data_IF_686733984981
#
_entry.id   IF_686733984981
#
_cell.length_a   1.000
_cell.length_b   1.000
_cell.length_c   1.000
_cell.angle_alpha   90.00
_cell.angle_beta   90.00
_cell.angle_gamma   90.00
#
_symmetry.space_group_name_H-M   'P 1'
#
loop_
_entity.id
_entity.type
_entity.pdbx_description
1 polymer ?
#
# COMPACT_ATOMS: atom_id res chain seq x y z
N UNK A 1 -1.90 5.53 -4.41
CA UNK A 1 -0.98 6.01 -3.87
C UNK A 1 -1.86 6.78 -2.20
N UNK A 2 -2.96 6.88 -2.31
CA UNK A 2 -3.95 7.42 -1.18
C UNK A 2 -3.59 6.80 0.55
N UNK A 3 -3.40 5.20 0.52
CA UNK A 3 -2.58 4.47 1.30
C UNK A 3 -1.64 5.24 1.97
N UNK A 4 -0.12 5.66 1.12
CA UNK A 4 1.16 5.57 1.08
C UNK A 4 0.86 6.91 2.12
N UNK A 5 0.38 7.82 1.37
CA UNK A 5 0.93 9.22 1.65
C UNK A 5 -0.29 9.23 3.43
N UNK A 6 -1.55 8.56 3.25
CA UNK A 6 -1.90 8.48 4.91
C UNK A 6 -0.89 7.86 5.43
N UNK A 7 -0.35 6.81 5.52
CA UNK A 7 0.95 5.96 6.15
C UNK A 7 1.85 6.91 6.51
N UNK A 8 2.38 7.06 5.58
CA UNK A 8 3.87 8.14 5.69
C UNK A 8 3.51 9.80 6.93
N UNK A 9 2.51 10.20 6.34
CA UNK A 9 1.87 11.11 7.47
C UNK A 9 1.55 10.98 8.32
N UNK A 10 1.19 9.96 8.78
CA UNK A 10 0.60 9.03 10.36
C UNK A 10 2.21 9.19 10.82
N UNK A 11 2.89 8.31 10.33
CA UNK A 11 4.69 8.17 10.81
C UNK A 11 5.37 9.45 10.70
N UNK A 12 5.12 10.57 9.98
CA UNK A 12 5.63 12.19 10.25
C UNK A 12 5.44 12.72 11.44
N UNK A 13 3.86 12.37 11.66
CA UNK A 13 3.53 13.04 12.93
C UNK A 13 3.83 12.78 13.90
N UNK A 14 3.61 11.59 13.99
CA UNK A 14 4.01 10.43 15.61
C UNK A 14 5.18 10.63 15.78
N UNK A 15 6.30 11.10 14.83
CA UNK A 15 8.01 11.40 15.28
C UNK A 15 8.44 12.82 14.85
N UNK A 16 7.18 13.58 14.84
CA UNK A 16 7.23 15.09 14.64
C UNK A 16 8.64 15.85 14.08
N UNK A 17 8.45 14.81 12.45
CA UNK A 17 8.89 15.29 11.33
C UNK A 17 8.82 16.58 10.45
N UNK A 18 9.13 17.52 10.20
CA UNK A 18 8.62 18.15 9.29
C UNK A 18 8.11 17.91 8.25
N UNK A 19 7.27 17.33 7.86
CA UNK A 19 6.87 17.24 6.28
C UNK A 19 5.37 16.80 6.59
N UNK A 20 4.11 17.55 6.33
CA UNK A 20 3.23 17.64 5.98
C UNK A 20 2.34 16.82 5.02
N UNK A 21 1.00 16.53 4.96
CA UNK A 21 0.43 15.23 3.79
C UNK A 21 0.73 15.94 2.49
N UNK A 22 0.55 17.37 1.89
CA UNK A 22 1.15 17.99 0.89
C UNK A 22 2.32 17.48 0.46
N UNK A 23 3.72 18.24 0.99
CA UNK A 23 5.09 17.91 0.80
C UNK A 23 4.74 15.79 1.00
N UNK A 24 4.32 15.26 0.90
CA UNK A 24 4.60 13.77 1.45
C UNK A 24 3.60 13.43 0.11
N UNK A 25 2.71 14.30 -0.12
CA UNK A 25 1.81 13.80 -1.52
C UNK A 25 2.78 14.06 -2.59
N UNK A 26 3.64 15.36 -2.65
CA UNK A 26 4.19 16.16 -3.97
C UNK A 26 5.72 14.86 -3.93
N UNK A 27 6.01 14.12 -2.78
CA UNK A 27 6.79 13.54 -2.99
C UNK A 27 6.61 11.94 -3.16
N UNK A 28 5.62 11.37 -2.85
CA UNK A 28 4.85 10.12 -3.30
C UNK A 28 4.45 10.37 -5.00
N UNK A 29 4.31 11.55 -5.32
CA UNK A 29 3.68 11.43 -6.92
C UNK A 29 4.89 11.49 -7.72
N UNK A 30 6.36 11.98 -7.36
CA UNK A 30 7.76 12.07 -7.88
C UNK A 30 7.89 10.37 -7.85
N UNK A 31 7.91 9.70 -6.90
CA UNK A 31 8.59 7.89 -6.62
C UNK A 31 7.48 7.05 -7.61
N UNK A 32 6.55 7.85 -7.69
CA UNK A 32 5.64 7.03 -8.79
C UNK A 32 5.57 7.40 -10.21
N UNK A 33 5.80 8.40 -10.71
CA UNK A 33 6.18 9.02 -11.74
C UNK A 33 7.25 9.19 -12.78
N UNK A 34 8.08 8.19 -11.51
CA UNK A 34 9.76 8.62 -12.13
C UNK A 34 10.02 6.73 -11.81
N UNK A 35 11.58 5.86 -13.01
CA UNK A 35 11.65 5.18 -12.37
C UNK A 35 12.62 4.94 -11.07
N UNK A 36 12.97 3.83 -10.37
CA UNK A 36 13.69 3.47 -9.60
C UNK A 36 14.63 4.55 -9.11
N UNK A 37 15.45 4.56 -10.61
CA UNK A 37 16.88 5.44 -10.81
C UNK A 37 17.16 6.49 -10.70
N UNK A 38 15.83 7.14 -11.17
CA UNK A 38 15.25 8.68 -10.39
C UNK A 38 15.13 9.06 -9.25
N UNK A 39 14.54 8.25 -8.86
CA UNK A 39 14.34 7.53 -7.29
C UNK A 39 15.00 7.81 -6.37
N UNK A 40 16.10 6.71 -6.85
CA UNK A 40 17.29 6.69 -5.69
C UNK A 40 18.50 7.93 -5.68
N UNK A 41 18.37 8.52 -7.16
CA UNK A 41 19.00 9.72 -7.51
C UNK A 41 18.82 10.74 -6.53
N UNK A 42 17.38 10.68 -6.55
CA UNK A 42 17.11 12.03 -5.83
C UNK A 42 17.34 11.70 -4.36
N UNK A 43 17.52 10.84 -3.62
CA UNK A 43 17.19 10.05 -2.06
C UNK A 43 18.74 10.13 -2.21
N UNK A 44 19.87 10.64 -2.91
CA UNK A 44 20.92 10.21 -3.24
C UNK A 44 21.54 11.85 -2.86
N UNK A 45 20.73 12.76 -3.69
CA UNK A 45 21.00 13.72 -4.18
C UNK A 45 20.80 14.62 -2.32
N UNK A 46 19.90 13.78 -2.03
CA UNK A 46 19.63 14.83 -0.27
C UNK A 46 20.03 14.38 1.08
N UNK A 47 21.17 13.28 0.21
CA UNK A 47 21.91 12.26 1.64
C UNK A 47 23.04 12.91 1.41
N UNK A 48 23.65 13.39 0.47
CA UNK A 48 24.88 13.98 0.20
C UNK A 48 24.78 15.42 0.18
N UNK A 49 23.91 16.09 0.34
CA UNK A 49 23.41 17.21 0.91
C UNK A 49 24.00 17.47 2.49
N UNK A 50 24.52 18.63 2.68
CA UNK A 50 24.77 19.21 4.30
C UNK A 50 23.67 19.18 5.39
N UNK A 51 22.84 20.05 4.82
CA UNK A 51 22.11 20.55 5.10
C UNK A 51 20.24 20.06 5.14
N UNK A 52 20.58 18.90 3.91
CA UNK A 52 19.24 18.54 3.30
C UNK A 52 18.44 19.22 2.63
N UNK A 53 18.89 20.02 2.17
CA UNK A 53 18.18 21.26 0.88
C UNK A 53 19.03 21.05 0.15
N UNK A 54 18.09 21.51 -1.30
CA UNK A 54 18.94 20.73 -2.94
C UNK A 54 18.77 21.86 -3.94
N UNK A 55 19.88 22.62 -4.11
CA UNK A 55 20.02 23.77 -5.00
C UNK A 55 19.54 23.42 -6.08
N UNK A 56 19.72 21.97 -6.99
CA UNK A 56 18.91 21.95 -7.98
C UNK A 56 17.47 22.07 -7.57
N UNK A 57 16.30 21.37 -7.10
CA UNK A 57 15.69 21.70 -6.72
C UNK A 57 14.60 23.25 -6.86
N UNK A 58 15.91 23.44 -6.16
CA UNK A 58 15.76 25.33 -6.26
C UNK A 58 16.02 26.28 -7.39
N UNK A 59 16.44 25.96 -8.44
CA UNK A 59 17.12 25.86 -9.74
C UNK A 59 15.54 25.27 -11.05
N UNK A 60 15.00 24.40 -10.48
CA UNK A 60 13.60 23.48 -11.23
C UNK A 60 12.47 24.48 -10.63
N UNK A 61 12.41 24.91 -9.88
CA UNK A 61 11.89 25.58 -9.44
C UNK A 61 11.36 27.26 -10.01
N UNK A 62 12.34 27.86 -10.19
CA UNK A 62 12.79 28.97 -10.72
C UNK A 62 12.97 29.11 -12.31
N UNK A 63 12.98 27.98 -12.43
CA UNK A 63 13.17 27.61 -14.23
C UNK A 63 12.15 28.01 -15.16
N UNK A 64 11.96 28.81 -16.02
CA UNK A 64 11.13 28.47 -17.55
C UNK A 64 11.30 27.56 -17.91
N UNK A 65 9.84 27.15 -18.80
CA UNK A 65 9.81 26.52 -20.38
C UNK A 65 11.25 26.41 -20.80
N UNK A 66 11.82 26.11 -21.07
CA UNK A 66 12.80 26.17 -21.72
C UNK A 66 14.37 26.54 -21.57
N UNK A 67 14.61 26.57 -20.19
CA UNK A 67 15.55 26.95 -19.65
C UNK A 67 16.41 25.63 -18.89
N UNK A 68 17.85 25.69 -19.55
CA UNK A 68 18.57 24.59 -19.09
C UNK A 68 19.17 24.58 -17.52
N UNK A 69 18.88 23.57 -17.10
CA UNK A 69 19.42 23.11 -15.58
C UNK A 69 20.82 22.96 -15.68
N UNK A 70 21.68 23.20 -14.80
CA UNK A 70 23.06 23.09 -14.87
C UNK A 70 23.01 21.90 -14.36
N UNK A 71 24.07 21.06 -14.60
CA UNK A 71 24.15 19.36 -13.52
C UNK A 71 22.92 18.64 -12.85
N UNK A 72 21.84 18.84 -13.85
CA UNK A 72 20.82 17.78 -13.93
C UNK A 72 21.39 16.10 -14.09
N UNK A 73 21.20 15.49 -13.24
CA UNK A 73 21.18 13.76 -12.32
C UNK A 73 21.01 12.98 -14.18
N UNK A 74 21.84 12.61 -14.40
CA UNK A 74 21.55 11.50 -15.22
C UNK A 74 20.62 10.64 -15.45
N UNK A 75 20.37 10.09 -14.07
CA UNK A 75 19.36 9.38 -13.55
C UNK A 75 18.19 10.21 -13.78
N UNK A 76 17.92 11.39 -14.28
CA UNK A 76 16.41 12.11 -13.99
C UNK A 76 16.30 12.32 -15.55
N UNK A 77 17.44 12.00 -16.68
CA UNK A 77 17.36 12.44 -18.13
C UNK A 77 16.40 11.74 -18.78
N UNK A 78 15.70 10.90 -18.39
CA UNK A 78 14.54 10.00 -18.99
C UNK A 78 13.36 10.98 -18.36
N UNK A 79 13.02 11.43 -17.35
CA UNK A 79 12.14 11.69 -16.88
C UNK A 79 12.03 13.54 -16.43
N UNK A 80 12.92 14.11 -17.53
CA UNK A 80 13.51 15.43 -17.19
C UNK A 80 11.83 16.37 -17.50
N UNK A 81 10.96 16.26 -18.38
CA UNK A 81 10.11 16.77 -18.67
C UNK A 81 9.59 16.88 -17.48
N UNK A 82 8.77 15.78 -16.66
CA UNK A 82 7.72 15.26 -15.79
C UNK A 82 8.75 16.19 -14.17
N UNK A 83 9.94 15.78 -14.54
CA UNK A 83 10.36 16.50 -12.98
C UNK A 83 10.68 18.13 -12.86
N UNK A 84 10.50 18.64 -14.31
CA UNK A 84 10.33 20.02 -14.41
C UNK A 84 8.83 20.32 -14.14
N UNK A 85 7.35 20.04 -14.27
CA UNK A 85 6.70 19.99 -13.93
C UNK A 85 6.20 19.73 -12.92
N UNK A 86 6.78 18.86 -12.09
CA UNK A 86 6.68 17.97 -10.52
C UNK A 86 7.37 19.36 -9.69
N UNK A 87 8.14 20.35 -10.17
CA UNK A 87 9.27 21.06 -9.32
C UNK A 87 8.57 22.27 -8.99
N UNK A 88 7.41 22.77 -10.23
CA UNK A 88 6.24 23.64 -10.17
C UNK A 88 5.43 23.50 -9.32
N UNK A 89 5.02 22.50 -9.12
CA UNK A 89 4.24 22.11 -7.90
C UNK A 89 4.18 22.58 -6.51
N UNK A 90 3.18 23.37 -5.57
CA UNK A 90 3.75 23.42 -4.43
C UNK A 90 3.17 22.28 -3.61
N UNK A 91 3.90 21.94 -2.66
CA UNK A 91 5.20 23.06 -2.21
C UNK A 91 6.01 23.08 -2.49
N UNK A 92 6.90 24.33 -2.10
CA UNK A 92 8.24 24.21 -2.95
C UNK A 92 9.31 23.95 -2.01
N UNK A 93 10.31 23.29 -2.73
CA UNK A 93 11.34 22.93 -1.58
C UNK A 93 12.67 23.04 -1.43
N UNK A 94 12.62 23.80 -2.29
CA UNK A 94 13.96 24.61 -2.29
C UNK A 94 14.91 24.94 -0.84
N UNK A 95 14.08 25.45 0.16
CA UNK A 95 14.88 25.70 1.39
C UNK A 95 14.40 24.67 2.26
N UNK A 96 13.83 23.24 2.00
CA UNK A 96 13.56 22.36 3.08
C UNK A 96 14.51 21.06 3.35
N UNK A 97 14.87 21.03 4.37
CA UNK A 97 15.51 19.75 4.94
C UNK A 97 14.97 18.77 4.48
N UNK A 98 14.84 18.24 3.21
CA UNK A 98 14.13 16.63 2.89
C UNK A 98 14.69 15.51 3.62
N UNK A 99 15.71 15.18 4.07
CA UNK A 99 16.51 14.16 5.09
C UNK A 99 14.95 13.05 5.46
N UNK A 100 14.13 13.69 6.34
CA UNK A 100 13.05 12.85 6.76
C UNK A 100 11.95 12.02 5.75
N UNK A 101 12.14 12.68 4.39
CA UNK A 101 11.33 12.14 3.62
C UNK A 101 12.07 10.51 2.87
N UNK A 102 13.61 10.51 2.84
CA UNK A 102 13.98 9.62 2.73
C UNK A 102 14.26 8.66 3.64
N UNK A 103 14.02 9.17 5.12
CA UNK A 103 13.49 7.94 5.91
C UNK A 103 12.15 7.79 5.70
N UNK A 104 10.99 8.35 6.00
CA UNK A 104 9.87 7.85 5.37
C UNK A 104 9.68 7.02 4.26
N UNK A 105 10.04 7.21 3.33
CA UNK A 105 10.38 6.57 1.67
C UNK A 105 10.85 4.73 2.39
N UNK A 106 11.98 4.81 2.77
CA UNK A 106 12.63 3.52 3.23
C UNK A 106 11.52 2.81 4.57
N UNK A 107 11.65 3.31 5.51
CA UNK A 107 10.28 2.75 6.59
C UNK A 107 8.96 2.34 5.92
N UNK A 108 8.49 2.61 4.97
CA UNK A 108 7.58 2.63 4.15
C UNK A 108 7.84 1.59 2.79
N UNK A 109 8.93 1.74 2.62
CA UNK A 109 9.33 0.42 1.70
C UNK A 109 9.45 -1.02 2.32
N UNK A 110 9.97 -0.89 3.46
CA UNK A 110 10.64 -2.07 4.07
C UNK A 110 9.23 -2.11 4.94
N UNK A 111 7.76 -1.70 5.09
CA UNK A 111 6.63 -1.82 5.97
C UNK A 111 6.19 -2.71 3.86
N UNK A 112 6.50 -2.00 3.00
CA UNK A 112 5.80 -2.66 1.77
C UNK A 112 6.12 -3.79 1.48
N UNK A 113 7.41 -4.06 1.24
CA UNK A 113 8.07 -5.67 1.42
C UNK A 113 7.26 -6.65 1.73
N UNK A 114 7.41 -6.10 3.85
CA UNK A 114 6.51 -7.05 4.57
C UNK A 114 5.12 -7.27 3.77
N UNK A 115 4.41 -6.46 2.77
CA UNK A 115 3.25 -6.15 2.56
C UNK A 115 3.24 -6.34 0.98
N UNK A 116 4.26 -6.72 0.09
CA UNK A 116 3.71 -6.36 -1.05
C UNK A 116 4.14 -7.29 -2.65
N UNK A 117 5.19 -8.27 -2.09
CA UNK A 117 4.69 -9.88 -2.77
C UNK A 117 4.22 -10.72 -2.31
N UNK A 118 2.89 -11.51 -2.09
CA UNK A 118 2.21 -12.62 -1.71
C UNK A 118 3.89 -13.56 -1.84
N UNK A 119 4.35 -13.90 -1.02
CA UNK A 119 4.78 -15.20 -1.40
C UNK A 119 4.22 -16.29 -2.42
N UNK A 120 5.18 -17.32 -2.91
CA UNK A 120 4.67 -18.36 -3.72
C UNK A 120 3.61 -19.56 -3.12
N UNK A 121 3.91 -19.69 -1.95
CA UNK A 121 2.82 -20.48 -0.43
C UNK A 121 1.72 -19.78 -0.74
N UNK A 122 1.87 -18.15 -0.07
CA UNK A 122 0.44 -17.64 -0.16
C UNK A 122 0.00 -17.51 -1.66
N UNK A 123 0.15 -17.44 -2.60
CA UNK A 123 -0.04 -17.50 -3.98
C UNK A 123 -1.27 -18.63 -3.99
N UNK A 124 -0.37 -19.84 -3.79
CA UNK A 124 -1.45 -21.43 -4.05
C UNK A 124 -2.01 -21.12 -2.85
N UNK A 125 -1.85 -20.64 -1.47
CA UNK A 125 -2.91 -20.68 -0.89
C UNK A 125 -4.09 -19.91 -1.09
N UNK A 126 -3.86 -18.61 -1.73
CA UNK A 126 -4.90 -18.18 -2.03
C UNK A 126 -6.16 -18.73 -2.85
N UNK A 127 -5.14 -19.20 -3.84
CA UNK A 127 -5.84 -20.51 -5.23
C UNK A 127 -6.70 -21.31 -4.44
N UNK A 128 -6.17 -22.21 -3.38
CA UNK A 128 -6.74 -22.68 -2.80
C UNK A 128 -7.86 -22.76 -2.21
N UNK A 129 -7.57 -21.63 -1.49
CA UNK A 129 -8.66 -21.19 -0.36
C UNK A 129 -10.29 -20.64 -0.93
N UNK A 130 -10.10 -19.63 -2.14
CA UNK A 130 -11.00 -19.35 -2.94
C UNK A 130 -11.96 -20.74 -3.45
N UNK A 131 -11.09 -21.87 -3.76
CA UNK A 131 -12.22 -23.12 -4.00
C UNK A 131 -12.66 -23.79 -3.31
N UNK A 132 -12.50 -23.45 -1.94
CA UNK A 132 -12.97 -24.63 -0.64
C UNK A 132 -14.98 -24.40 -0.95
N UNK A 133 -14.77 -26.21 -1.05
CA UNK A 133 -16.53 -26.85 -0.88
C UNK A 133 -16.70 -26.58 0.59
N UNK A 134 -15.73 -26.71 1.72
CA UNK A 134 -16.37 -26.87 3.08
C UNK A 134 -15.42 -26.55 3.63
N UNK A 135 -15.83 -25.81 5.64
CA UNK A 135 -15.15 -25.58 6.35
C UNK A 135 -14.16 -26.42 6.84
N UNK A 136 -14.45 -27.64 6.63
CA UNK A 136 -12.92 -28.70 6.93
C UNK A 136 -12.20 -29.21 5.97
N UNK A 137 -12.18 -28.23 4.63
CA UNK A 137 -11.32 -29.27 3.76
C UNK A 137 -9.75 -29.36 4.24
N UNK A 138 -9.16 -30.95 3.88
CA UNK A 138 -8.03 -30.84 4.10
C UNK A 138 -7.32 -29.74 3.40
N UNK A 139 -7.47 -29.68 2.06
CA UNK A 139 -6.26 -28.85 1.32
C UNK A 139 -6.37 -27.65 2.09
N UNK A 140 -7.64 -26.73 2.43
CA UNK A 140 -7.22 -25.36 2.95
C UNK A 140 -6.73 -25.44 4.49
N UNK A 141 -6.64 -26.76 5.15
CA UNK A 141 -6.04 -26.83 6.42
C UNK A 141 -4.38 -26.65 6.23
N UNK A 142 -4.00 -27.72 5.07
CA UNK A 142 -2.42 -27.24 4.81
C UNK A 142 -2.21 -26.35 4.40
N UNK A 143 -3.07 -25.81 3.30
CA UNK A 143 -2.72 -24.26 2.62
C UNK A 143 -2.63 -23.41 4.12
N UNK A 144 -3.22 -23.05 5.24
CA UNK A 144 -3.07 -22.14 5.97
C UNK A 144 -2.02 -22.27 6.85
N UNK A 145 -1.75 -23.87 6.86
CA UNK A 145 -0.79 -24.19 7.81
C UNK A 145 1.06 -23.45 6.99
N UNK A 146 0.86 -23.51 5.59
CA UNK A 146 1.84 -23.09 5.06
C UNK A 146 2.15 -21.68 5.18
N UNK A 147 1.35 -20.91 5.93
CA UNK A 147 1.28 -19.38 6.01
C UNK A 147 2.04 -18.79 7.52
N UNK A 148 2.91 -17.53 7.15
CA UNK A 148 3.68 -17.23 8.87
C UNK A 148 2.63 -16.50 8.79
N UNK A 149 2.35 -15.63 10.55
CA UNK A 149 1.83 -14.65 10.73
C UNK A 149 1.41 -13.66 9.98
N UNK A 150 3.01 -12.94 9.16
CA UNK A 150 2.81 -11.53 8.46
C UNK A 150 1.69 -11.61 7.29
N UNK A 151 1.28 -12.91 6.62
CA UNK A 151 0.71 -13.33 5.74
C UNK A 151 -0.78 -13.40 5.63
N UNK A 152 -1.47 -13.60 6.60
CA UNK A 152 -2.69 -13.69 6.49
C UNK A 152 -3.49 -13.21 6.18
N UNK A 153 -3.26 -11.44 6.16
CA UNK A 153 -3.57 -10.52 5.76
C UNK A 153 -3.63 -10.04 4.36
N UNK A 154 -2.50 -9.83 3.94
CA UNK A 154 -2.09 -10.00 2.42
C UNK A 154 -2.80 -11.29 1.25
N UNK A 155 -3.13 -12.35 2.43
CA UNK A 155 -3.96 -13.34 1.49
C UNK A 155 -5.38 -12.86 1.78
N UNK A 156 -5.79 -12.73 2.86
CA UNK A 156 -7.40 -11.73 2.92
C UNK A 156 -7.87 -10.75 1.85
N UNK A 157 -6.83 -9.66 2.13
CA UNK A 157 -6.90 -8.87 1.10
C UNK A 157 -7.38 -9.46 -0.37
N UNK A 158 -6.31 -10.36 -1.17
CA UNK A 158 -6.71 -11.08 -2.46
C UNK A 158 -7.88 -12.07 -2.29
N UNK A 159 -8.43 -12.62 -1.08
CA UNK A 159 -9.06 -13.20 -1.37
C UNK A 159 -10.87 -12.04 -1.47
N UNK A 160 -10.71 -10.97 -0.70
CA UNK A 160 -11.37 -9.89 -0.83
C UNK A 160 -11.22 -8.96 -2.14
N UNK A 161 -10.66 -9.06 -2.49
CA UNK A 161 -10.28 -8.82 -4.32
C UNK A 161 -11.08 -9.90 -5.25
N UNK A 162 -11.16 -10.95 -5.12
CA UNK A 162 -11.66 -12.09 -5.89
C UNK A 162 -13.09 -12.34 -5.32
N UNK A 163 -13.62 -12.01 -3.98
CA UNK A 163 -15.04 -11.40 -3.63
C UNK A 163 -15.65 -10.55 -4.72
N UNK A 164 -14.66 -9.03 -4.80
CA UNK A 164 -15.14 -8.30 -5.57
C UNK A 164 -16.02 -8.15 -6.96
N UNK A 165 -15.34 -9.51 -7.67
CA UNK A 165 -15.53 -9.58 -8.57
C UNK A 165 -16.85 -9.98 -9.47
N UNK A 166 -17.48 -10.64 -8.28
CA UNK A 166 -19.46 -10.80 -7.90
C UNK A 166 -20.14 -10.23 -7.20
N UNK A 167 -21.01 -9.31 -7.74
CA UNK A 167 -21.70 -8.80 -6.91
C UNK A 167 -22.96 -9.86 -6.15
N UNK A 168 -23.01 -10.97 -6.36
CA UNK A 168 -24.50 -11.65 -6.09
C UNK A 168 -23.92 -12.35 -4.97
N UNK A 169 -24.35 -11.82 -3.79
CA UNK A 169 -24.58 -12.64 -2.68
C UNK A 169 -25.50 -13.06 -2.08
N UNK A 170 -26.82 -13.64 -3.04
CA UNK A 170 -28.00 -14.58 -2.76
C UNK A 170 -27.92 -16.01 -2.93
N UNK A 171 -26.39 -16.16 -3.60
CA UNK A 171 -25.80 -18.06 -3.37
C UNK A 171 -24.73 -17.99 -2.59
N UNK A 172 -24.09 -19.25 -2.21
CA UNK A 172 -23.38 -19.42 -1.15
C UNK A 172 -22.10 -19.40 -1.83
N UNK A 173 -21.25 -18.82 -1.85
CA UNK A 173 -19.84 -18.23 -1.86
C UNK A 173 -18.38 -19.28 -1.67
N UNK A 174 -17.54 -19.67 -2.53
CA UNK A 174 -16.68 -20.69 -1.76
C UNK A 174 -15.30 -19.65 -1.44
N UNK A 175 -15.20 -18.54 -2.35
CA UNK A 175 -14.18 -17.86 -1.54
C UNK A 175 -14.61 -16.99 -0.16
N UNK A 176 -15.93 -16.85 -0.11
CA UNK A 176 -16.52 -16.21 1.52
C UNK A 176 -15.79 -17.38 2.14
N UNK A 177 -15.86 -19.16 2.18
CA UNK A 177 -15.38 -20.41 3.36
C UNK A 177 -14.13 -19.46 3.64
N UNK A 178 -12.96 -19.56 2.51
CA UNK A 178 -11.62 -19.22 2.37
C UNK A 178 -11.77 -18.03 3.07
N UNK A 179 -12.05 -16.98 3.24
CA UNK A 179 -12.50 -15.61 3.86
C UNK A 179 -12.20 -16.21 5.68
N UNK A 180 -13.36 -16.68 5.84
CA UNK A 180 -13.69 -17.10 7.35
C UNK A 180 -12.40 -18.05 7.70
N UNK A 181 -11.98 -19.10 7.12
CA UNK A 181 -11.20 -19.82 7.20
C UNK A 181 -9.83 -18.85 8.00
N UNK A 182 -9.43 -17.95 6.92
CA UNK A 182 -8.30 -16.95 7.31
C UNK A 182 -8.92 -16.10 8.33
N UNK A 183 -9.67 -15.59 8.72
CA UNK A 183 -10.22 -14.79 9.61
C UNK A 183 -10.50 -15.53 11.18
N UNK A 184 -10.56 -16.93 10.98
CA UNK A 184 -10.17 -17.84 12.44
C UNK A 184 -8.31 -17.49 12.77
N UNK A 185 -7.50 -17.00 12.36
CA UNK A 185 -6.21 -17.20 11.84
C UNK A 185 -5.90 -16.11 12.37
N UNK A 186 -6.37 -14.65 12.13
CA UNK A 186 -5.68 -13.61 12.22
C UNK A 186 -6.65 -12.27 12.63
N UNK A 187 -5.97 -12.13 13.59
CA UNK A 187 -7.41 -11.12 13.86
C UNK A 187 -7.85 -9.77 13.23
N UNK A 188 -6.43 -9.06 12.08
CA UNK A 188 -6.20 -8.09 11.04
C UNK A 188 -7.19 -8.62 10.15
N UNK A 189 -6.92 -10.48 9.85
CA UNK A 189 -7.57 -10.53 8.66
C UNK A 189 -9.42 -10.46 9.04
N UNK A 190 -9.42 -11.00 10.01
CA UNK A 190 -11.05 -10.75 10.20
C UNK A 190 -11.41 -9.39 10.12
N UNK A 191 -10.79 -8.34 10.83
CA UNK A 191 -11.18 -6.94 10.94
C UNK A 191 -11.43 -6.68 9.51
N UNK A 192 -10.77 -7.07 8.18
CA UNK A 192 -10.43 -6.58 7.11
C UNK A 192 -11.52 -6.77 6.04
N UNK A 193 -11.67 -8.38 6.73
CA UNK A 193 -13.19 -9.20 6.02
C UNK A 193 -14.51 -8.44 6.86
N UNK A 194 -14.80 -8.07 8.37
CA UNK A 194 -15.58 -7.65 8.41
C UNK A 194 -16.00 -6.10 7.81
N UNK A 195 -14.92 -5.36 7.75
CA UNK A 195 -15.02 -4.09 6.95
C UNK A 195 -15.09 -3.97 5.49
N UNK A 196 -14.74 -4.90 5.20
CA UNK A 196 -15.12 -5.14 3.42
C UNK A 196 -16.65 -5.73 3.40
N UNK A 197 -17.36 -6.33 4.03
CA UNK A 197 -18.87 -6.76 4.60
C UNK A 197 -19.37 -6.01 4.46
N UNK A 198 -19.18 -5.09 5.77
CA UNK A 198 -19.80 -3.81 5.90
C UNK A 198 -19.94 -2.77 4.77
N UNK A 199 -18.86 -2.90 4.12
CA UNK A 199 -18.94 -1.86 2.70
C UNK A 199 -19.86 -2.50 1.56
N UNK A 200 -20.20 -3.45 1.59
CA UNK A 200 -21.27 -3.74 0.91
C UNK A 200 -22.50 -3.12 0.94
N UNK A 201 -22.96 -2.65 2.05
CA UNK A 201 -23.92 -2.40 2.47
C UNK A 201 -25.44 -2.63 2.24
N UNK A 202 -25.24 -4.13 2.10
CA UNK A 202 -26.49 -4.99 2.18
C UNK A 202 -27.57 -4.72 2.92
N UNK A 203 -29.14 -4.62 2.05
CA UNK A 203 -30.27 -4.53 3.25
C UNK A 203 -30.37 -5.44 4.16
N UNK A 204 -30.02 -6.76 4.13
CA UNK A 204 -29.99 -7.45 5.11
C UNK A 204 -28.82 -8.75 4.53
N UNK A 205 -27.94 -8.96 5.95
CA UNK A 205 -26.85 -9.94 5.41
C UNK A 205 -27.95 -11.42 5.23
N UNK A 206 -27.22 -11.59 4.15
CA UNK A 206 -27.84 -13.34 3.53
C UNK A 206 -27.43 -14.13 4.96
N UNK A 207 -28.69 -15.07 5.05
CA UNK A 207 -28.40 -16.07 5.98
C UNK A 207 -27.73 -17.14 5.76
N UNK A 208 -27.17 -17.86 4.84
CA UNK A 208 -26.17 -18.35 4.74
C UNK A 208 -24.70 -17.59 5.13
N UNK A 209 -23.90 -16.37 4.97
CA UNK A 209 -23.47 -15.81 5.77
C UNK A 209 -23.49 -15.67 7.08
N UNK A 210 -24.51 -15.29 7.87
CA UNK A 210 -24.90 -15.18 9.15
C UNK A 210 -25.01 -16.46 9.90
N UNK A 211 -25.12 -17.94 9.27
CA UNK A 211 -24.75 -19.01 9.36
C UNK A 211 -23.41 -19.78 9.51
N UNK A 212 -22.56 -19.44 8.38
CA UNK A 212 -21.25 -19.35 8.43
C UNK A 212 -20.34 -18.44 9.41
N UNK A 213 -20.81 -17.48 10.19
CA UNK A 213 -19.98 -16.57 10.76
C UNK A 213 -20.93 -16.89 12.63
N UNK A 214 -22.02 -17.30 12.48
CA UNK A 214 -22.36 -17.73 13.75
C UNK A 214 -21.78 -17.91 15.34
N UNK A 215 -20.87 -18.30 15.31
CA UNK A 215 -20.11 -18.52 16.34
C UNK A 215 -18.35 -18.16 16.11
N UNK A 216 -18.51 -17.04 15.35
CA UNK A 216 -17.16 -16.18 15.10
C UNK A 216 -17.06 -15.41 16.09
N UNK A 217 -16.16 -15.13 16.99
CA UNK A 217 -16.14 -14.11 18.19
C UNK A 217 -15.27 -12.57 17.39
N UNK A 218 -15.23 -12.79 16.26
CA UNK A 218 -15.27 -11.41 15.36
C UNK A 218 -15.78 -11.26 14.52
N UNK A 219 -16.95 -11.93 14.36
CA UNK A 219 -18.22 -11.40 13.73
C UNK A 219 -19.29 -10.83 14.67
N UNK A 220 -18.89 -9.14 14.83
CA UNK A 220 -19.78 -8.30 15.48
C UNK A 220 -21.07 -7.41 14.35
N UNK A 221 -22.41 -8.56 14.16
CA UNK A 221 -23.69 -7.39 13.04
C UNK A 221 -23.39 -5.23 13.25
#
# INVERSE_FOLDING_TARGET
MLNVVRMRTSIARRRGMPLDEVMITKLALFERCTDIDATEGFHNLINESSNGQLSIISELEAAGSGDEIANLPKSWEKHEAFIRDWAKLLPHFGDTDLRPAVYLSRETVSVRQKSGSMSSSAQDAVSTLIQVRTINSPSAKTALATLSGSEFLPVMEAIIEEMRKDTNWKRTRSEFRGAVLVADRSEEAAAALVRFFKSLQLEKTPAWVSTMVKDKTWWNE
#
